data_IF_873972660461
#
_entry.id   IF_873972660461
#
_cell.length_a   1.000
_cell.length_b   1.000
_cell.length_c   1.000
_cell.angle_alpha   90.00
_cell.angle_beta   90.00
_cell.angle_gamma   90.00
#
_symmetry.space_group_name_H-M   'P 1'
#
loop_
_entity.id
_entity.type
_entity.pdbx_description
1 polymer ?
#
# COMPACT_ATOMS: atom_id res chain seq x y z
N UNK A 1 13.39 38.86 -104.62
CA UNK A 1 13.67 37.95 -103.91
C UNK A 1 13.10 37.64 -102.07
N UNK A 2 12.61 36.94 -102.01
CA UNK A 2 11.86 36.74 -100.84
C UNK A 2 11.95 37.14 -99.58
N UNK A 3 10.99 38.19 -99.06
CA UNK A 3 9.68 37.42 -97.83
C UNK A 3 10.74 36.94 -96.61
N UNK A 4 9.72 36.88 -95.82
CA UNK A 4 8.72 37.86 -95.06
C UNK A 4 8.84 38.17 -93.73
N UNK A 5 8.09 39.11 -92.86
CA UNK A 5 7.48 39.10 -91.89
C UNK A 5 8.06 38.86 -90.80
N UNK A 6 8.29 39.65 -89.47
CA UNK A 6 7.37 40.33 -88.36
C UNK A 6 6.66 40.07 -86.67
N UNK A 7 6.88 40.42 -85.98
CA UNK A 7 6.13 40.31 -85.16
C UNK A 7 6.06 39.08 -83.91
N UNK A 8 5.54 39.19 -82.63
CA UNK A 8 6.30 40.39 -82.07
C UNK A 8 5.15 39.73 -80.19
N UNK A 9 6.30 40.08 -79.37
CA UNK A 9 5.72 40.40 -77.85
C UNK A 9 5.37 39.07 -77.04
N UNK A 10 5.75 39.41 -75.95
CA UNK A 10 5.63 38.64 -74.57
C UNK A 10 4.46 38.64 -74.14
N UNK A 11 4.07 38.05 -72.51
CA UNK A 11 4.79 37.66 -71.28
C UNK A 11 3.81 36.59 -70.46
N UNK A 12 4.80 36.89 -69.52
CA UNK A 12 4.24 35.99 -68.21
C UNK A 12 4.15 34.31 -67.33
N UNK A 13 5.60 34.23 -66.87
CA UNK A 13 5.13 32.81 -66.46
C UNK A 13 4.65 32.67 -65.06
N UNK A 14 3.56 32.34 -64.73
CA UNK A 14 3.17 32.00 -63.49
C UNK A 14 3.63 30.71 -62.83
N UNK A 15 3.94 30.78 -61.97
CA UNK A 15 4.52 29.30 -61.25
C UNK A 15 2.87 28.63 -61.19
N UNK A 16 2.82 27.06 -61.50
CA UNK A 16 1.93 26.06 -61.08
C UNK A 16 2.46 25.77 -59.64
N UNK A 17 1.89 25.59 -58.42
CA UNK A 17 1.98 25.02 -57.21
C UNK A 17 1.21 24.14 -57.08
N UNK A 18 1.62 22.53 -57.35
CA UNK A 18 0.76 21.28 -57.19
C UNK A 18 0.46 21.26 -55.44
N UNK A 19 -0.43 21.42 -54.99
CA UNK A 19 -1.19 21.35 -53.35
C UNK A 19 -1.12 19.51 -53.60
N UNK A 20 -0.84 18.99 -52.71
CA UNK A 20 -0.97 17.23 -52.65
C UNK A 20 -1.59 17.62 -51.11
N UNK A 21 -3.27 17.14 -51.23
CA UNK A 21 -3.65 17.35 -50.23
C UNK A 21 -3.69 15.62 -49.42
N UNK A 22 -2.90 16.01 -48.30
CA UNK A 22 -2.99 14.91 -47.10
C UNK A 22 -3.91 14.95 -46.43
N UNK A 23 -4.82 13.96 -47.02
CA UNK A 23 -6.20 13.48 -45.94
C UNK A 23 -5.64 12.66 -44.34
N UNK A 24 -5.40 13.38 -43.47
CA UNK A 24 -5.11 12.63 -42.77
C UNK A 24 -6.32 12.04 -42.34
N UNK A 25 -6.18 10.65 -42.22
CA UNK A 25 -7.30 9.74 -41.31
C UNK A 25 -6.91 9.68 -39.80
N UNK A 26 -7.85 10.56 -39.02
CA UNK A 26 -7.84 10.52 -37.81
C UNK A 26 -8.49 8.53 -36.88
N UNK A 27 -7.15 8.02 -36.84
CA UNK A 27 -7.79 6.95 -36.52
C UNK A 27 -8.20 6.80 -35.15
N UNK A 28 -9.65 7.12 -34.75
CA UNK A 28 -10.40 7.20 -33.70
C UNK A 28 -9.40 5.97 -32.76
N UNK A 29 -8.73 6.33 -31.67
CA UNK A 29 -8.34 5.21 -30.73
C UNK A 29 -9.76 4.92 -29.82
N UNK A 30 -9.81 3.81 -30.01
CA UNK A 30 -11.10 2.80 -28.92
C UNK A 30 -10.22 4.26 -27.43
N UNK A 31 -11.48 4.01 -26.87
CA UNK A 31 -10.96 4.30 -25.09
C UNK A 31 -10.62 3.14 -24.97
N UNK A 32 -9.37 3.03 -24.55
CA UNK A 32 -8.56 2.29 -23.71
C UNK A 32 -9.50 1.72 -22.79
N UNK A 33 -10.00 0.40 -22.64
CA UNK A 33 -10.29 -0.36 -21.48
C UNK A 33 -9.60 0.38 -20.50
N UNK A 34 -10.17 0.89 -19.25
CA UNK A 34 -9.07 1.58 -18.13
C UNK A 34 -9.24 0.11 -17.19
N UNK A 35 -8.27 -0.11 -17.01
CA UNK A 35 -7.72 -0.87 -16.03
C UNK A 35 -8.19 -1.08 -14.84
N UNK A 36 -9.42 -1.46 -14.42
CA UNK A 36 -10.29 -0.99 -13.18
C UNK A 36 -9.07 -0.85 -12.01
N UNK A 37 -9.53 -0.17 -11.42
CA UNK A 37 -8.72 0.26 -9.98
C UNK A 37 -8.65 -1.23 -9.52
N UNK A 38 -7.72 -1.99 -9.16
CA UNK A 38 -6.84 -2.84 -8.27
C UNK A 38 -7.36 -2.21 -6.69
N UNK A 39 -8.73 -2.84 -6.40
CA UNK A 39 -8.67 -2.25 -4.80
C UNK A 39 -7.67 -2.47 -3.47
N UNK A 40 -7.32 -1.77 -2.56
CA UNK A 40 -6.69 -1.59 -1.57
C UNK A 40 -6.84 -2.26 -0.39
N UNK A 41 -6.19 -3.60 0.06
CA UNK A 41 -6.44 -3.86 1.45
C UNK A 41 -5.24 -3.08 2.35
N UNK A 42 -5.82 -3.40 3.67
CA UNK A 42 -4.89 -2.96 4.93
C UNK A 42 -4.29 -4.11 5.26
N UNK A 43 -2.41 -4.33 5.08
CA UNK A 43 -2.41 -5.25 5.91
C UNK A 43 -1.53 -4.82 7.23
N UNK A 44 -1.58 -5.54 8.62
CA UNK A 44 -0.45 -5.63 9.79
C UNK A 44 0.31 -6.33 9.93
N UNK A 45 1.49 -5.98 9.77
CA UNK A 45 2.94 -6.59 9.96
C UNK A 45 3.41 -6.71 11.59
N UNK A 46 3.29 -7.49 12.59
CA UNK A 46 3.48 -7.61 13.80
C UNK A 46 4.69 -8.96 14.28
N UNK A 47 4.58 -8.85 15.14
CA UNK A 47 5.28 -10.13 16.21
C UNK A 47 4.66 -10.53 17.26
N UNK A 48 5.27 -11.04 17.91
CA UNK A 48 4.36 -12.45 18.94
C UNK A 48 5.13 -12.73 19.95
N UNK A 49 5.09 -13.16 21.10
CA UNK A 49 5.51 -13.68 22.43
C UNK A 49 6.31 -12.82 23.11
N UNK A 50 6.90 -13.24 24.38
CA UNK A 50 7.66 -12.16 25.30
C UNK A 50 8.47 -11.67 25.26
N UNK A 51 8.96 -10.27 26.22
CA UNK A 51 10.21 -9.55 26.12
C UNK A 51 11.08 -10.66 26.41
N UNK A 52 12.38 -11.05 26.52
CA UNK A 52 13.14 -10.05 25.53
C UNK A 52 13.14 -10.91 23.93
N UNK A 53 12.27 -12.39 23.85
CA UNK A 53 12.67 -13.56 22.67
C UNK A 53 11.67 -13.39 21.46
N UNK A 54 10.51 -12.56 21.92
CA UNK A 54 9.45 -12.62 21.25
C UNK A 54 9.68 -12.65 19.47
N UNK A 55 10.97 -11.76 18.66
CA UNK A 55 11.20 -11.77 18.08
C UNK A 55 11.76 -13.22 17.03
N UNK A 56 12.02 -14.24 17.68
CA UNK A 56 12.03 -15.44 17.37
C UNK A 56 11.05 -16.07 17.24
N UNK A 57 9.93 -16.04 17.09
CA UNK A 57 8.44 -16.61 16.46
C UNK A 57 8.10 -15.97 15.06
N UNK A 58 8.77 -15.28 14.68
CA UNK A 58 8.67 -14.56 13.25
C UNK A 58 7.66 -13.43 13.20
N UNK A 59 7.26 -13.17 12.05
CA UNK A 59 6.44 -11.81 11.39
C UNK A 59 5.36 -12.58 10.91
N UNK A 60 4.21 -12.16 11.58
CA UNK A 60 2.77 -12.21 11.51
C UNK A 60 2.48 -11.28 10.70
N UNK A 61 1.05 -11.72 9.74
CA UNK A 61 0.50 -10.59 9.10
C UNK A 61 -1.24 -10.70 9.69
N UNK A 62 -2.19 -9.98 9.46
CA UNK A 62 -3.31 -10.00 8.85
C UNK A 62 -3.99 -9.11 7.75
N UNK A 63 -5.11 -8.87 7.34
CA UNK A 63 -5.78 -8.39 6.23
C UNK A 63 -7.11 -7.63 6.73
N UNK A 64 -7.34 -6.93 6.59
CA UNK A 64 -8.72 -6.01 6.64
C UNK A 64 -8.55 -4.72 5.63
N UNK A 65 -10.04 -4.78 4.64
CA UNK A 65 -10.64 -4.18 3.75
C UNK A 65 -11.20 -2.82 4.50
N UNK A 66 -10.93 -2.48 5.94
CA UNK A 66 -11.55 -1.23 6.37
C UNK A 66 -10.57 -0.71 7.32
N UNK A 67 -9.70 -1.37 7.51
CA UNK A 67 -8.75 -0.91 8.42
C UNK A 67 -9.00 -0.83 9.74
N UNK A 68 -9.90 -1.77 10.34
CA UNK A 68 -10.70 -1.64 11.22
C UNK A 68 -10.79 -3.65 12.05
N UNK A 69 -11.28 -4.43 10.97
CA UNK A 69 -11.69 -5.52 11.00
C UNK A 69 -10.20 -6.47 10.08
N UNK A 70 -9.54 -6.68 11.12
CA UNK A 70 -8.82 -7.61 10.51
C UNK A 70 -8.90 -8.76 10.72
N UNK A 71 -8.01 -10.11 9.81
CA UNK A 71 -8.33 -11.34 9.97
C UNK A 71 -7.02 -11.80 9.94
N UNK A 72 -6.13 -12.94 10.45
CA UNK A 72 -5.22 -13.44 10.33
C UNK A 72 -5.02 -14.39 8.70
N UNK A 73 -3.91 -13.55 8.23
CA UNK A 73 -3.24 -14.57 7.11
C UNK A 73 -2.40 -15.95 7.58
N UNK A 74 -1.97 -16.27 6.56
CA UNK A 74 -0.87 -17.74 6.53
C UNK A 74 -1.45 -18.64 7.85
N UNK A 75 -3.29 -18.66 7.77
CA UNK A 75 -3.95 -19.71 8.69
C UNK A 75 -3.41 -19.19 10.25
N UNK A 76 -2.70 -17.63 9.96
CA UNK A 76 -2.11 -17.44 11.56
C UNK A 76 -0.94 -17.57 11.95
N UNK A 77 -0.22 -18.59 11.26
CA UNK A 77 1.24 -18.79 11.19
C UNK A 77 2.27 -17.63 10.87
N UNK A 78 3.35 -17.56 11.25
CA UNK A 78 4.28 -16.39 10.77
C UNK A 78 4.72 -16.51 9.01
N UNK A 79 4.47 -15.54 8.44
CA UNK A 79 4.94 -15.44 7.29
C UNK A 79 6.49 -15.83 6.72
N UNK A 80 7.26 -15.19 7.82
CA UNK A 80 8.57 -14.86 7.73
C UNK A 80 9.14 -15.20 9.14
N UNK A 81 10.62 -16.10 8.92
CA UNK A 81 11.42 -15.88 10.44
C UNK A 81 12.64 -15.72 10.38
N UNK A 82 13.48 -14.96 11.43
CA UNK A 82 14.82 -15.07 11.03
C UNK A 82 15.57 -16.15 10.42
N UNK A 83 16.50 -15.93 9.94
CA UNK A 83 17.35 -16.90 9.93
C UNK A 83 18.29 -17.41 10.76
N UNK A 84 18.49 -18.58 11.15
CA UNK A 84 18.75 -19.07 12.16
C UNK A 84 20.39 -19.34 11.86
N UNK A 85 21.24 -18.94 11.09
CA UNK A 85 22.22 -18.37 10.97
C UNK A 85 22.90 -17.17 11.09
N UNK A 86 21.68 -16.22 11.75
CA UNK A 86 22.58 -15.00 12.51
C UNK A 86 22.56 -15.33 13.37
N UNK A 87 21.71 -16.33 14.49
CA UNK A 87 21.78 -16.01 15.72
C UNK A 87 23.32 -16.65 16.52
N UNK A 88 22.96 -16.98 17.98
CA UNK A 88 24.42 -17.68 18.65
C UNK A 88 24.92 -18.72 17.83
N UNK A 89 26.18 -18.63 17.69
CA UNK A 89 27.44 -19.51 17.02
C UNK A 89 27.32 -19.19 15.75
N UNK A 90 27.12 -18.08 15.13
CA UNK A 90 27.02 -17.79 13.44
C UNK A 90 28.50 -17.99 12.95
N UNK A 91 29.07 -18.06 11.85
CA UNK A 91 29.77 -17.98 11.05
C UNK A 91 30.31 -16.40 10.72
N UNK A 92 29.35 -15.67 10.81
CA UNK A 92 29.38 -14.11 10.53
C UNK A 92 29.49 -13.93 12.28
N UNK A 93 29.98 -12.47 12.28
CA UNK A 93 30.20 -11.70 13.85
C UNK A 93 29.14 -11.10 14.37
N UNK A 94 27.74 -12.17 14.39
CA UNK A 94 26.71 -11.38 14.52
C UNK A 94 26.50 -12.20 15.77
N UNK A 95 26.19 -11.41 16.91
CA UNK A 95 25.85 -12.48 18.30
C UNK A 95 24.48 -11.58 18.30
N UNK A 96 23.92 -12.42 18.41
CA UNK A 96 22.02 -12.53 18.31
C UNK A 96 21.27 -11.86 17.55
N UNK A 97 21.38 -11.70 16.33
CA UNK A 97 20.53 -10.92 15.34
C UNK A 97 19.66 -11.70 14.58
N UNK A 98 19.21 -13.22 15.28
CA UNK A 98 18.35 -14.04 15.01
C UNK A 98 16.77 -13.71 15.37
N UNK A 99 16.29 -12.11 15.57
CA UNK A 99 15.12 -11.37 15.79
C UNK A 99 14.38 -10.72 14.36
N UNK A 100 13.38 -11.01 14.62
CA UNK A 100 11.98 -9.90 13.96
C UNK A 100 11.17 -9.56 14.67
N UNK A 101 11.87 -8.34 15.42
CA UNK A 101 10.80 -7.52 16.08
C UNK A 101 10.54 -6.43 15.46
N UNK A 102 9.58 -5.82 15.37
CA UNK A 102 8.71 -4.25 15.33
C UNK A 102 9.21 -4.36 13.55
N UNK A 103 8.34 -5.25 12.90
CA UNK A 103 8.59 -5.66 11.48
C UNK A 103 7.56 -4.17 10.80
N UNK A 104 8.31 -3.66 9.92
CA UNK A 104 8.14 -2.42 9.04
C UNK A 104 7.86 -3.03 7.59
N UNK A 105 6.62 -2.66 6.70
CA UNK A 105 6.61 -3.28 4.93
C UNK A 105 6.04 -1.93 4.87
N UNK A 106 6.66 -1.83 3.72
CA UNK A 106 6.03 -0.84 2.04
C UNK A 106 6.24 -1.68 1.11
N UNK A 107 5.30 -1.40 0.18
CA UNK A 107 4.73 -1.67 -0.78
C UNK A 107 5.38 -0.44 -1.81
N UNK A 108 6.68 -0.89 -2.68
CA UNK A 108 7.67 -0.26 -3.53
C UNK A 108 6.85 0.52 -4.66
N UNK A 109 7.19 1.16 -5.42
CA UNK A 109 7.01 1.54 -7.02
C UNK A 109 7.26 0.44 -7.74
N UNK A 110 8.59 -0.38 -7.25
CA UNK A 110 9.49 -1.61 -8.08
C UNK A 110 8.70 -2.64 -8.10
N UNK A 111 7.39 -2.68 -6.99
CA UNK A 111 6.26 -3.45 -7.55
C UNK A 111 7.12 -4.69 -6.33
N UNK A 112 7.63 -4.56 -5.38
CA UNK A 112 7.69 -5.33 -4.27
C UNK A 112 7.27 -4.99 -2.67
N UNK A 113 6.89 -5.96 -2.29
CA UNK A 113 7.07 -5.31 -0.80
C UNK A 113 8.69 -5.62 -0.28
N UNK A 114 8.97 -4.36 0.48
CA UNK A 114 10.58 -4.01 1.18
C UNK A 114 9.73 -4.97 2.93
N UNK A 115 10.36 -5.37 3.93
CA UNK A 115 10.40 -4.88 5.16
C UNK A 115 11.83 -5.00 5.51
N UNK A 116 11.82 -4.32 6.80
CA UNK A 116 12.74 -4.08 7.76
C UNK A 116 12.34 -4.19 8.90
N UNK A 117 13.28 -4.57 10.09
CA UNK A 117 13.15 -5.30 11.27
C UNK A 117 14.27 -5.23 12.53
N UNK A 118 14.05 -4.62 13.63
CA UNK A 118 14.81 -5.28 14.75
C UNK A 118 15.72 -6.75 14.69
N UNK A 119 16.60 -6.90 14.11
CA UNK A 119 17.28 -7.99 13.92
C UNK A 119 17.54 -8.33 15.66
N UNK A 120 17.84 -7.50 16.56
CA UNK A 120 18.28 -8.45 17.96
C UNK A 120 18.14 -6.89 19.39
N UNK A 121 18.48 -7.76 20.30
CA UNK A 121 18.35 -6.67 21.35
C UNK A 121 19.29 -5.96 21.52
N UNK A 122 20.81 -6.46 21.43
CA UNK A 122 22.04 -5.05 21.32
C UNK A 122 22.91 -5.61 19.81
N UNK A 123 22.11 -4.96 19.50
CA UNK A 123 22.87 -5.30 17.62
C UNK A 123 22.74 -3.85 17.23
N UNK A 124 23.93 -4.00 16.23
CA UNK A 124 23.70 -2.50 15.65
C UNK A 124 23.08 -2.28 14.14
N UNK A 125 22.40 -4.01 13.65
CA UNK A 125 22.00 -3.70 12.21
C UNK A 125 20.54 -4.01 12.74
N UNK A 126 19.88 -3.83 11.26
CA UNK A 126 18.40 -3.83 11.14
C UNK A 126 18.65 -5.53 10.14
N UNK A 127 17.58 -5.78 10.10
CA UNK A 127 17.00 -6.72 8.95
C UNK A 127 16.22 -6.59 7.64
N UNK A 128 16.66 -6.78 6.75
CA UNK A 128 16.04 -6.52 5.75
C UNK A 128 15.45 -7.99 5.04
N UNK A 129 14.63 -7.89 4.07
CA UNK A 129 13.72 -8.76 3.18
C UNK A 129 12.98 -8.18 2.30
N UNK A 130 12.62 -8.90 0.87
CA UNK A 130 11.75 -8.80 -0.26
C UNK A 130 10.78 -9.73 -0.47
N UNK A 131 9.58 -9.55 -0.66
CA UNK A 131 8.56 -10.26 -1.63
C UNK A 131 8.02 -9.90 -2.65
N UNK A 132 7.30 -10.85 -3.72
CA UNK A 132 6.36 -9.82 -4.77
C UNK A 132 5.01 -10.29 -3.91
N UNK A 133 4.89 -11.76 -2.82
CA UNK A 133 3.17 -11.74 -3.14
C UNK A 133 3.40 -11.79 -1.25
N UNK A 134 3.79 -11.31 -0.53
CA UNK A 134 3.79 -11.29 0.93
C UNK A 134 4.21 -12.70 1.68
N UNK A 135 4.38 -13.73 1.16
CA UNK A 135 4.19 -15.43 1.25
C UNK A 135 5.98 -15.61 1.07
N UNK A 136 6.44 -15.64 0.18
CA UNK A 136 7.74 -15.49 0.11
C UNK A 136 8.53 -14.57 0.21
N UNK A 137 9.66 -14.78 0.97
CA UNK A 137 10.72 -13.48 1.85
C UNK A 137 11.96 -13.79 0.97
N UNK A 138 12.55 -13.01 -0.14
CA UNK A 138 13.92 -13.28 -0.25
C UNK A 138 14.97 -12.03 0.28
N UNK A 139 16.29 -12.18 -0.62
CA UNK A 139 17.18 -11.36 -0.49
C UNK A 139 17.42 -10.70 0.80
N UNK A 140 17.66 -11.75 1.70
CA UNK A 140 17.34 -11.62 3.17
C UNK A 140 19.06 -10.59 3.36
N UNK A 141 19.22 -9.54 4.27
CA UNK A 141 20.27 -8.88 4.70
C UNK A 141 20.60 -8.55 6.29
N UNK A 142 21.19 -8.04 6.44
CA UNK A 142 21.80 -7.51 7.96
C UNK A 142 22.17 -6.29 7.30
N UNK A 143 21.73 -5.20 7.79
CA UNK A 143 21.96 -3.81 7.27
C UNK A 143 22.98 -3.43 8.53
N UNK A 144 24.36 -3.07 8.40
CA UNK A 144 25.04 -2.13 9.55
C UNK A 144 25.13 -0.83 8.92
N UNK A 145 24.27 -0.28 9.90
CA UNK A 145 23.62 1.26 9.29
C UNK A 145 25.06 2.44 9.73
N UNK A 146 25.90 1.91 10.71
CA UNK A 146 27.07 2.77 11.70
C UNK A 146 28.48 2.54 11.33
N UNK A 147 29.29 3.67 11.29
CA UNK A 147 30.36 3.50 10.68
C UNK A 147 31.40 2.79 11.88
N UNK A 148 31.96 2.20 12.14
CA UNK A 148 33.28 1.00 12.87
C UNK A 148 33.05 2.07 13.70
N UNK A 149 33.73 3.31 14.31
CA UNK A 149 33.72 3.85 14.91
C UNK A 149 32.68 4.37 16.06
N UNK A 150 31.54 4.14 15.69
CA UNK A 150 30.10 4.39 16.48
C UNK A 150 30.15 3.62 17.11
N UNK A 151 30.26 4.21 18.67
CA UNK A 151 29.60 3.56 20.18
C UNK A 151 27.83 3.01 19.77
N UNK A 152 27.37 1.74 20.01
CA UNK A 152 26.33 1.82 19.34
C UNK A 152 25.81 0.41 20.37
N UNK A 153 24.97 1.02 21.30
CA UNK A 153 24.40 0.18 22.48
C UNK A 153 23.24 -0.76 21.10
N UNK A 154 22.39 -0.19 20.77
CA UNK A 154 21.29 -0.92 20.16
C UNK A 154 20.67 -0.07 18.64
N UNK A 155 20.07 -0.95 17.93
CA UNK A 155 19.66 0.07 16.80
C UNK A 155 17.95 -0.85 16.41
N UNK A 156 16.57 -0.16 16.78
CA UNK A 156 16.09 -0.39 17.04
C UNK A 156 14.41 -0.08 15.71
N UNK A 157 13.55 -0.56 16.11
CA UNK A 157 12.46 -0.16 15.40
C UNK A 157 12.15 0.73 14.22
N UNK A 158 13.08 0.09 12.81
CA UNK A 158 13.25 0.27 11.78
C UNK A 158 11.88 1.04 11.19
N UNK A 159 11.56 1.84 10.45
CA UNK A 159 10.34 2.02 9.84
C UNK A 159 10.71 2.28 8.35
N UNK A 160 10.05 1.99 7.44
CA UNK A 160 9.88 2.40 5.79
C UNK A 160 9.11 3.63 5.52
N UNK A 161 9.51 4.04 4.89
CA UNK A 161 8.89 5.13 3.85
C UNK A 161 9.57 5.45 2.55
N UNK A 162 8.93 5.35 1.85
CA UNK A 162 9.41 6.10 0.05
C UNK A 162 8.98 7.47 -0.52
N UNK A 163 10.32 7.98 -0.49
CA UNK A 163 10.12 9.45 -0.99
C UNK A 163 10.15 9.73 -1.82
N UNK A 164 8.44 9.71 -2.47
CA UNK A 164 8.16 10.19 -4.02
C UNK A 164 9.34 11.24 -4.55
N UNK A 165 9.34 12.24 -3.98
CA UNK A 165 9.61 13.46 -4.54
C UNK A 165 11.02 13.65 -4.70
N UNK A 166 11.98 12.70 -4.23
CA UNK A 166 13.75 11.89 -4.07
C UNK A 166 14.00 10.71 -5.03
N UNK A 167 12.34 10.12 -5.09
CA UNK A 167 12.49 8.77 -5.46
C UNK A 167 13.56 7.66 -4.93
N UNK A 168 13.79 7.23 -3.52
CA UNK A 168 14.34 6.77 -3.04
C UNK A 168 13.35 6.32 -1.63
N UNK A 169 13.77 5.65 -1.03
CA UNK A 169 13.38 4.55 0.29
C UNK A 169 14.32 5.44 1.38
N UNK A 170 13.25 6.20 2.44
CA UNK A 170 13.65 6.23 3.84
C UNK A 170 13.21 5.03 5.11
N UNK A 171 14.84 4.87 5.46
CA UNK A 171 14.37 3.95 6.62
C UNK A 171 15.20 5.07 7.87
N UNK A 172 13.91 4.91 8.73
CA UNK A 172 13.93 5.59 10.09
C UNK A 172 14.07 4.85 11.23
N UNK A 173 15.36 5.09 11.83
CA UNK A 173 15.02 4.11 13.41
C UNK A 173 15.39 4.90 14.30
N UNK A 174 15.53 4.10 16.01
CA UNK A 174 15.59 4.49 16.86
C UNK A 174 17.38 3.94 17.47
N UNK A 175 17.89 4.74 17.92
CA UNK A 175 19.32 3.97 18.26
C UNK A 175 19.38 4.73 19.76
N UNK A 176 20.16 3.93 20.52
CA UNK A 176 21.27 4.35 21.85
C UNK A 176 22.59 4.32 21.51
N UNK A 177 23.06 5.75 21.48
CA UNK A 177 24.53 5.78 21.22
C UNK A 177 25.23 6.18 22.60
N UNK A 178 26.74 5.54 23.05
CA UNK A 178 27.11 5.78 24.10
C UNK A 178 26.19 6.17 25.33
N UNK A 179 25.33 4.86 25.90
CA UNK A 179 24.63 4.98 26.61
C UNK A 179 23.60 6.11 26.82
N UNK A 180 23.24 6.72 26.03
CA UNK A 180 22.51 7.91 26.15
C UNK A 180 21.18 8.05 26.19
N UNK A 181 20.25 9.13 25.79
CA UNK A 181 18.69 8.59 24.93
C UNK A 181 18.67 8.11 23.82
N UNK A 182 17.38 7.51 23.56
CA UNK A 182 17.10 7.06 21.96
C UNK A 182 16.64 8.32 21.35
N UNK A 183 17.59 8.48 20.16
CA UNK A 183 17.23 9.64 19.20
C UNK A 183 16.89 8.48 17.79
N UNK A 184 15.98 9.37 16.92
CA UNK A 184 15.83 8.44 15.58
C UNK A 184 16.98 9.30 14.69
N UNK A 185 17.27 8.02 13.89
CA UNK A 185 18.53 8.66 12.98
C UNK A 185 17.34 7.93 11.68
N UNK A 186 17.79 8.49 10.10
CA UNK A 186 18.00 7.99 8.97
C UNK A 186 18.63 7.67 8.05
N UNK A 187 18.62 6.55 7.48
CA UNK A 187 19.08 6.52 6.24
C UNK A 187 18.66 6.47 4.72
N UNK A 188 18.57 6.57 3.81
CA UNK A 188 18.26 6.13 2.35
C UNK A 188 19.12 5.32 1.34
N UNK A 189 18.36 4.77 0.85
CA UNK A 189 18.36 3.74 -0.18
C UNK A 189 17.53 3.93 -1.78
N UNK A 190 18.00 3.65 -2.58
CA UNK A 190 17.41 3.27 -3.97
C UNK A 190 16.91 1.93 -4.70
N UNK A 191 17.61 1.02 -3.83
CA UNK A 191 17.80 -0.52 -4.15
C UNK A 191 17.75 -1.23 -2.97
N UNK A 192 18.07 -1.17 -2.20
CA UNK A 192 18.28 -1.60 -0.71
C UNK A 192 19.30 -2.44 -0.83
N UNK A 193 20.64 -2.38 -1.92
CA UNK A 193 21.82 -2.77 -2.46
C UNK A 193 22.46 -1.88 -1.90
N UNK A 194 22.35 -0.48 -1.77
CA UNK A 194 23.22 0.79 -1.48
C UNK A 194 22.69 1.38 -0.33
N UNK A 195 23.37 1.90 0.56
CA UNK A 195 22.66 2.90 1.65
C UNK A 195 23.50 4.11 2.20
N UNK A 196 23.02 5.10 2.52
CA UNK A 196 23.75 6.22 2.78
C UNK A 196 24.20 5.82 4.10
N UNK A 197 25.03 6.88 4.76
CA UNK A 197 25.71 6.04 6.12
C UNK A 197 25.28 7.35 7.37
N UNK A 198 24.43 6.90 8.49
CA UNK A 198 23.77 7.37 9.77
C UNK A 198 24.85 8.39 9.95
N UNK A 199 24.64 9.41 9.91
CA UNK A 199 25.58 10.40 10.85
C UNK A 199 25.02 10.36 12.91
N UNK A 200 26.29 10.28 13.63
CA UNK A 200 25.57 9.81 14.83
C UNK A 200 25.80 11.04 15.58
N UNK A 201 26.09 12.08 15.14
CA UNK A 201 25.92 13.95 15.43
C UNK A 201 24.67 14.72 15.03
N UNK A 202 24.43 14.03 14.25
CA UNK A 202 22.62 14.73 13.20
C UNK A 202 21.86 14.09 13.21
N UNK A 203 20.95 13.86 14.53
CA UNK A 203 19.90 12.98 14.46
C UNK A 203 18.57 12.98 13.90
N UNK A 204 18.20 12.76 12.53
CA UNK A 204 16.56 12.58 12.28
C UNK A 204 15.67 13.52 12.99
N UNK A 205 15.19 13.72 14.23
CA UNK A 205 14.60 13.66 15.55
C UNK A 205 15.58 13.66 17.03
N UNK A 206 15.36 14.68 17.22
CA UNK A 206 15.46 15.01 18.79
C UNK A 206 14.67 15.85 19.64
N UNK A 207 14.11 15.79 20.34
CA UNK A 207 13.34 17.07 20.86
C UNK A 207 13.81 17.47 22.93
N UNK A 208 14.94 15.98 22.90
CA UNK A 208 15.81 16.85 24.71
C UNK A 208 15.20 15.24 25.24
N UNK A 209 14.63 14.50 24.72
CA UNK A 209 13.76 13.09 25.52
C UNK A 209 14.08 11.97 24.51
N UNK A 210 13.74 10.74 25.45
CA UNK A 210 13.85 9.19 24.61
C UNK A 210 13.03 9.43 23.72
N UNK A 211 13.91 9.48 22.22
CA UNK A 211 12.54 8.86 21.30
C UNK A 211 12.81 7.94 20.76
N UNK A 212 11.65 7.02 20.42
CA UNK A 212 11.16 5.60 19.44
C UNK A 212 10.60 5.27 18.24
N UNK A 213 10.39 4.48 17.63
CA UNK A 213 8.93 4.02 16.97
C UNK A 213 8.75 5.32 16.21
N UNK A 214 9.32 5.62 15.10
CA UNK A 214 8.63 6.67 14.43
C UNK A 214 8.22 6.05 13.03
N UNK A 215 6.54 6.57 12.96
CA UNK A 215 5.86 6.09 11.34
C UNK A 215 6.01 7.23 10.51
N UNK A 216 6.00 7.54 9.26
CA UNK A 216 6.12 8.93 9.00
C UNK A 216 4.72 8.59 7.59
N UNK A 217 3.84 9.73 7.58
CA UNK A 217 2.90 9.49 6.27
C UNK A 217 2.93 10.74 6.01
N UNK A 218 2.32 10.98 4.27
CA UNK A 218 2.34 11.96 3.09
C UNK A 218 0.51 12.67 3.90
N UNK A 219 0.62 13.79 4.35
CA UNK A 219 -0.76 14.79 4.53
C UNK A 219 -0.98 15.69 3.34
N UNK A 220 -1.26 14.90 1.76
CA UNK A 220 -1.22 15.37 0.60
C UNK A 220 -2.04 16.42 0.55
N UNK A 221 -3.03 16.32 1.78
CA UNK A 221 -4.45 17.32 1.88
C UNK A 221 -3.92 18.84 2.49
N UNK A 222 -2.91 18.65 3.24
CA UNK A 222 -2.54 19.75 4.21
C UNK A 222 -0.70 20.42 3.11
N UNK A 223 -0.49 19.76 2.35
CA UNK A 223 0.57 19.69 1.53
C UNK A 223 2.14 19.72 2.54
N UNK A 224 1.98 18.44 3.45
CA UNK A 224 3.22 18.61 4.80
C UNK A 224 3.06 16.73 5.03
N UNK A 225 3.95 16.38 5.65
CA UNK A 225 4.18 15.02 6.42
C UNK A 225 4.09 15.18 7.73
N UNK A 226 3.72 14.17 8.18
CA UNK A 226 2.92 13.31 9.70
C UNK A 226 4.40 13.19 9.73
N UNK A 227 4.51 12.97 11.37
CA UNK A 227 4.78 11.73 11.95
C UNK A 227 5.13 11.43 13.24
N UNK A 228 3.78 10.21 13.06
CA UNK A 228 3.81 9.81 14.45
C UNK A 228 4.80 8.88 15.12
N UNK A 229 4.92 9.50 16.80
CA UNK A 229 6.70 8.91 17.39
C UNK A 229 5.93 8.87 18.99
N UNK A 230 6.58 7.42 19.41
CA UNK A 230 6.81 7.22 20.32
C UNK A 230 7.46 7.70 21.24
N UNK A 231 7.01 9.37 22.44
CA UNK A 231 8.02 10.26 22.68
C UNK A 231 8.18 10.09 24.28
N UNK A 232 9.15 9.51 24.75
CA UNK A 232 9.29 9.83 26.46
C UNK A 232 9.45 10.87 27.30
N UNK A 233 9.11 12.67 26.73
CA UNK A 233 9.39 13.51 27.46
C UNK A 233 8.40 14.32 28.53
N UNK A 234 9.19 14.03 29.85
CA UNK A 234 8.68 14.68 30.85
C UNK A 234 8.77 12.74 31.38
N UNK A 235 8.59 11.72 30.74
CA UNK A 235 9.04 10.32 31.57
C UNK A 235 7.50 9.71 31.16
N UNK A 236 6.86 10.80 30.41
CA UNK A 236 5.51 10.13 29.60
C UNK A 236 5.65 9.32 28.24
N UNK A 237 5.17 7.79 28.52
CA UNK A 237 5.33 6.96 27.15
C UNK A 237 4.13 6.97 26.62
N UNK A 238 3.85 8.42 25.21
CA UNK A 238 3.18 8.46 24.84
C UNK A 238 2.95 8.66 23.12
N UNK A 239 2.33 8.67 22.24
CA UNK A 239 2.60 8.31 20.83
C UNK A 239 2.30 10.02 20.68
N UNK A 240 2.66 11.00 19.59
CA UNK A 240 3.07 12.05 19.58
C UNK A 240 3.09 12.66 18.54
N UNK A 241 2.28 13.35 17.58
CA UNK A 241 1.99 13.74 15.95
C UNK A 241 3.10 14.68 15.49
N UNK A 242 4.09 14.72 14.95
CA UNK A 242 4.87 15.93 14.75
C UNK A 242 4.73 16.38 12.97
N UNK A 243 5.06 17.40 12.47
CA UNK A 243 4.68 17.88 11.11
C UNK A 243 6.05 18.38 10.74
N UNK A 244 6.40 18.47 9.25
CA UNK A 244 6.84 18.67 8.61
C UNK A 244 6.42 19.13 6.98
N UNK A 245 7.16 19.97 6.26
CA UNK A 245 7.53 20.59 4.97
C UNK A 245 7.61 19.56 4.24
N UNK A 246 8.77 18.03 4.35
CA UNK A 246 9.22 17.23 3.46
C UNK A 246 9.34 16.11 4.35
N UNK A 247 9.74 15.43 4.02
CA UNK A 247 9.61 13.97 4.74
C UNK A 247 11.32 14.01 5.28
N UNK A 248 12.25 15.07 5.32
CA UNK A 248 13.71 14.88 5.70
C UNK A 248 13.48 15.97 7.14
N UNK A 249 12.24 16.92 6.95
CA UNK A 249 11.83 17.71 8.17
C UNK A 249 12.21 18.94 8.08
N UNK A 250 12.77 20.16 8.40
CA UNK A 250 12.97 20.35 10.19
C UNK A 250 11.13 19.45 10.64
N UNK A 251 11.58 18.88 11.50
CA UNK A 251 9.94 18.17 12.15
C UNK A 251 9.85 18.90 13.04
N UNK A 252 8.53 19.52 13.74
CA UNK A 252 8.17 20.39 15.05
C UNK A 252 8.24 19.23 16.35
N UNK A 253 8.71 19.99 17.14
CA UNK A 253 9.27 18.63 18.50
C UNK A 253 8.51 19.43 20.03
N UNK A 254 7.51 20.22 19.71
CA UNK A 254 6.06 20.86 20.47
C UNK A 254 5.21 19.97 20.13
N UNK A 255 4.72 18.36 20.34
CA UNK A 255 3.99 18.10 19.31
C UNK A 255 2.56 17.60 20.41
N UNK A 256 1.34 17.81 19.83
CA UNK A 256 0.38 17.18 20.67
C UNK A 256 0.29 15.55 21.00
N UNK A 257 -0.26 15.19 21.95
CA UNK A 257 -0.15 13.77 22.47
C UNK A 257 -1.80 13.69 22.23
N UNK A 258 -1.73 12.41 20.97
CA UNK A 258 -2.61 11.79 20.12
C UNK A 258 -2.86 10.50 21.23
N UNK A 259 -1.99 9.69 21.65
CA UNK A 259 -2.74 8.46 21.93
C UNK A 259 -1.67 8.31 23.38
N UNK A 260 -1.72 7.75 24.83
CA UNK A 260 -0.79 7.16 25.70
C UNK A 260 -1.13 8.45 26.88
N UNK A 261 -0.25 8.14 27.76
CA UNK A 261 -0.29 9.17 29.09
C UNK A 261 -0.99 10.69 28.58
N UNK A 262 -1.72 11.45 29.22
CA UNK A 262 -2.06 12.46 28.96
C UNK A 262 -3.10 13.18 27.70
N UNK A 263 -3.70 11.74 26.94
CA UNK A 263 -4.73 11.79 26.16
C UNK A 263 -6.06 11.50 26.65
N UNK A 264 -6.84 11.95 25.94
CA UNK A 264 -8.09 11.26 26.04
C UNK A 264 -8.68 9.73 25.43
N UNK A 265 -7.97 9.61 24.72
CA UNK A 265 -7.97 7.77 23.90
C UNK A 265 -7.28 6.97 24.57
N UNK A 266 -6.28 7.32 25.58
CA UNK A 266 -5.65 6.02 26.13
C UNK A 266 -4.92 6.18 27.36
N UNK A 267 -5.16 5.72 28.38
CA UNK A 267 -4.65 5.94 29.82
C UNK A 267 -3.28 5.34 30.24
N UNK A 268 -2.97 4.13 29.22
CA UNK A 268 -1.71 3.18 29.49
C UNK A 268 -1.08 3.66 28.80
N UNK A 269 0.53 3.77 28.92
CA UNK A 269 1.38 3.65 28.50
C UNK A 269 1.48 3.27 26.67
N UNK A 270 1.96 3.50 25.87
CA UNK A 270 1.84 3.26 24.36
C UNK A 270 3.01 3.33 23.81
N UNK A 271 3.62 2.50 22.82
CA UNK A 271 4.40 2.69 21.78
C UNK A 271 3.98 1.76 20.23
N UNK A 272 4.99 1.55 19.69
CA UNK A 272 4.78 1.46 18.43
C UNK A 272 3.90 1.77 16.97
N UNK A 273 3.72 3.15 17.25
CA UNK A 273 2.73 3.99 16.19
C UNK A 273 2.43 3.40 14.86
N UNK A 274 1.67 3.05 14.35
CA UNK A 274 1.79 2.73 12.97
C UNK A 274 0.52 3.88 12.30
N UNK A 275 0.42 4.77 11.66
CA UNK A 275 -0.18 5.78 10.69
C UNK A 275 -0.78 5.77 9.54
N UNK A 276 -2.17 5.22 9.13
CA UNK A 276 -2.30 5.27 7.76
C UNK A 276 -3.63 6.28 7.56
N UNK A 277 -3.88 6.08 6.19
CA UNK A 277 -5.13 6.93 5.82
C UNK A 277 -6.17 5.82 5.07
N UNK A 278 -7.26 6.02 5.55
CA UNK A 278 -8.41 4.65 4.89
C UNK A 278 -9.41 5.72 4.39
N UNK A 279 -9.39 5.98 2.96
CA UNK A 279 -10.34 6.99 2.25
C UNK A 279 -10.25 8.25 3.50
N UNK A 280 -10.97 8.66 3.90
CA UNK A 280 -10.99 9.84 4.55
C UNK A 280 -10.33 10.30 6.04
N UNK A 281 -10.27 8.96 6.05
CA UNK A 281 -10.07 8.86 7.74
C UNK A 281 -8.67 8.58 7.83
N UNK A 282 -7.93 9.26 8.89
CA UNK A 282 -6.73 9.13 9.49
C UNK A 282 -7.01 7.90 10.42
N UNK A 283 -6.39 6.89 10.48
CA UNK A 283 -6.11 5.46 11.47
C UNK A 283 -4.73 5.86 12.18
N UNK A 284 -4.57 5.53 13.47
CA UNK A 284 -3.49 5.44 14.37
C UNK A 284 -3.58 4.22 15.45
N UNK A 285 -2.57 3.27 15.10
CA UNK A 285 -2.77 2.43 15.22
C UNK A 285 -1.58 1.98 16.51
N UNK A 286 -1.63 1.87 17.63
CA UNK A 286 -0.67 1.31 18.36
C UNK A 286 -0.55 0.57 19.40
N UNK A 287 0.35 0.23 20.07
CA UNK A 287 0.69 -1.34 21.38
C UNK A 287 0.71 -0.47 22.34
N UNK A 288 -0.60 -0.75 23.60
CA UNK A 288 -0.71 -0.92 24.69
C UNK A 288 -0.10 -2.14 25.79
N UNK A 289 1.43 -1.78 25.17
CA UNK A 289 1.80 -3.32 25.78
C UNK A 289 2.16 -3.73 26.86
N UNK A 290 2.16 -3.07 27.99
CA UNK A 290 1.99 -3.03 29.30
C UNK A 290 0.77 -3.48 29.68
N UNK A 291 -0.58 -3.34 29.00
CA UNK A 291 -2.01 -3.71 28.95
C UNK A 291 -1.97 -5.08 27.98
N UNK A 292 -1.45 -5.31 27.24
CA UNK A 292 -1.49 -6.91 26.17
C UNK A 292 -2.34 -6.05 25.21
N UNK A 293 -2.11 -5.54 24.68
CA UNK A 293 -3.25 -5.08 23.53
C UNK A 293 -3.29 -4.00 22.35
N UNK A 294 -3.45 -4.33 21.43
CA UNK A 294 -3.28 -3.39 20.09
C UNK A 294 -4.59 -2.60 20.58
N UNK A 295 -4.49 -0.99 20.21
CA UNK A 295 -5.63 -0.02 20.31
C UNK A 295 -6.27 0.78 18.54
N UNK A 296 -6.30 1.65 17.94
CA UNK A 296 -6.52 2.20 17.00
C UNK A 296 -7.85 3.50 17.31
N UNK A 297 -6.63 4.81 17.03
CA UNK A 297 -7.57 5.81 16.91
C UNK A 297 -7.81 6.37 15.59
N UNK A 298 -8.56 6.98 15.87
CA UNK A 298 -9.00 7.57 14.31
C UNK A 298 -9.58 9.20 14.24
N UNK A 299 -9.12 10.16 13.41
CA UNK A 299 -9.98 11.24 12.82
C UNK A 299 -9.89 11.22 11.61
N UNK A 300 -11.03 11.91 11.10
CA UNK A 300 -11.85 12.63 10.00
C UNK A 300 -11.47 14.21 9.97
N UNK A 301 -10.80 14.96 10.97
CA UNK A 301 -10.57 16.00 10.81
C UNK A 301 -9.76 16.57 9.22
N UNK A 302 -9.90 17.25 9.02
CA UNK A 302 -8.87 17.93 8.08
C UNK A 302 -7.71 18.28 8.10
N UNK A 303 -7.07 18.94 9.65
CA UNK A 303 -5.92 18.82 10.37
C UNK A 303 -5.92 17.34 11.26
N UNK A 304 -5.24 16.34 10.72
CA UNK A 304 -4.94 15.58 12.09
C UNK A 304 -3.68 15.96 13.14
N UNK A 305 -3.16 16.92 13.62
CA UNK A 305 -2.57 17.80 14.55
C UNK A 305 -3.13 17.72 15.23
N UNK A 306 -5.06 18.42 14.91
CA UNK A 306 -5.93 18.64 15.73
C UNK A 306 -6.17 17.47 17.22
N UNK A 307 -5.24 17.13 18.38
CA UNK A 307 -5.27 15.87 18.69
C UNK A 307 -7.28 15.82 19.63
N UNK A 308 -7.54 16.73 20.05
CA UNK A 308 -8.95 17.03 20.18
C UNK A 308 -9.70 16.42 19.40
N UNK A 309 -9.89 15.96 17.82
CA UNK A 309 -10.41 15.38 17.25
C UNK A 309 -10.35 14.15 16.49
N UNK A 310 -9.40 13.14 17.57
CA UNK A 310 -9.32 12.02 17.85
C UNK A 310 -10.21 11.07 18.55
N UNK A 311 -10.60 10.01 18.06
CA UNK A 311 -11.39 9.07 18.85
C UNK A 311 -10.88 7.81 19.10
N UNK A 312 -11.32 7.19 20.09
CA UNK A 312 -10.64 5.96 20.52
C UNK A 312 -11.85 4.89 19.43
N UNK A 313 -11.44 3.96 18.33
CA UNK A 313 -12.10 3.04 17.97
C UNK A 313 -11.63 1.58 18.72
N UNK A 314 -10.88 1.45 19.40
CA UNK A 314 -10.23 -0.04 20.15
C UNK A 314 -11.31 -0.77 20.09
N UNK A 315 -12.16 -0.33 20.82
CA UNK A 315 -13.83 -1.08 21.32
C UNK A 315 -14.20 -1.43 19.82
N UNK A 316 -14.46 -1.17 18.69
CA UNK A 316 -15.23 -1.25 17.46
C UNK A 316 -14.44 -1.90 16.78
N UNK A 317 -12.94 -1.92 16.97
CA UNK A 317 -12.07 -2.80 16.09
C UNK A 317 -11.67 -4.19 16.41
N UNK A 318 -11.45 -5.64 15.27
CA UNK A 318 -10.45 -6.63 15.68
C UNK A 318 -9.60 -6.43 15.20
N UNK A 319 -8.66 -5.84 15.66
CA UNK A 319 -6.74 -6.42 15.70
C UNK A 319 -6.04 -7.37 16.42
N UNK A 320 -5.39 -8.29 15.38
CA UNK A 320 -4.65 -9.09 15.91
C UNK A 320 -4.37 -8.94 17.48
N UNK A 321 -3.58 -10.48 18.10
CA UNK A 321 -2.85 -10.35 19.44
C UNK A 321 -1.46 -10.12 18.70
N UNK A 322 -0.85 -9.45 19.46
CA UNK A 322 1.01 -9.14 19.12
C UNK A 322 1.57 -8.12 19.85
N UNK A 323 2.43 -7.70 19.09
CA UNK A 323 3.19 -6.50 19.85
C UNK A 323 3.74 -5.83 17.77
N UNK A 324 4.03 -4.56 18.50
CA UNK A 324 4.91 -3.34 18.02
C UNK A 324 4.71 -3.76 16.41
N UNK A 325 4.32 -3.34 15.22
CA UNK A 325 5.14 -3.38 13.75
C UNK A 325 3.81 -2.17 13.08
N UNK A 326 4.10 -2.69 11.49
CA UNK A 326 3.51 -1.54 10.66
C UNK A 326 1.80 -1.68 10.17
N UNK A 327 1.00 -0.89 10.16
CA UNK A 327 -0.44 -1.42 9.10
C UNK A 327 0.09 -0.32 8.01
N UNK A 328 0.20 -1.11 6.89
CA UNK A 328 0.49 -0.65 5.56
C UNK A 328 -0.83 -1.10 4.60
N UNK A 329 -0.72 -0.09 2.74
CA UNK A 329 -2.01 -0.78 2.48
C UNK A 329 -0.92 -1.46 1.38
N UNK A 330 -1.98 -2.44 0.43
CA UNK A 330 -1.31 -3.74 -0.17
C UNK A 330 -2.01 -3.49 -1.75
N UNK A 331 -1.79 -3.48 -2.83
CA UNK A 331 -2.99 -4.05 -3.69
C UNK A 331 -3.19 -4.98 -3.52
N UNK A 332 -4.75 -5.45 -4.02
CA UNK A 332 -5.56 -6.42 -3.33
C UNK A 332 -4.89 -7.60 -4.36
N UNK A 333 -4.95 -7.31 -5.77
CA UNK A 333 -3.96 -7.71 -7.31
C UNK A 333 -2.77 -8.57 -6.98
N UNK A 334 -2.09 -8.12 -5.75
CA UNK A 334 -0.86 -8.83 -5.48
C UNK A 334 -0.31 -9.24 -4.34
N UNK A 335 -1.62 -9.80 -3.37
CA UNK A 335 -2.12 -10.47 -2.60
C UNK A 335 -2.02 -12.03 -2.78
N UNK A 336 -1.67 -13.18 -2.53
CA UNK A 336 -1.67 -14.06 -2.65
C UNK A 336 -1.90 -15.23 -1.95
N UNK A 337 -2.61 -14.85 -0.77
CA UNK A 337 -2.88 -16.02 0.33
C UNK A 337 -4.85 -16.51 0.10
N UNK A 338 -4.91 -17.66 0.23
CA UNK A 338 -6.07 -18.37 -0.27
C UNK A 338 -7.06 -18.34 0.88
N UNK A 339 -7.09 -17.33 2.12
CA UNK A 339 -7.91 -16.95 2.91
C UNK A 339 -8.22 -15.48 2.91
N UNK A 340 -8.03 -14.51 2.01
CA UNK A 340 -8.48 -13.28 1.80
C UNK A 340 -9.92 -12.93 1.84
N UNK A 341 -11.20 -12.44 2.48
CA UNK A 341 -12.26 -12.82 1.75
C UNK A 341 -12.87 -12.85 0.76
N UNK A 342 -11.72 -12.51 -0.13
CA UNK A 342 -12.58 -12.27 -1.57
C UNK A 342 -12.00 -13.51 -2.27
N UNK A 343 -11.17 -14.38 -1.56
CA UNK A 343 -10.72 -15.95 -2.46
C UNK A 343 -11.94 -16.62 -2.73
N UNK A 344 -12.48 -16.88 -1.86
CA UNK A 344 -13.74 -17.99 -1.80
C UNK A 344 -14.66 -17.68 -3.10
N UNK A 345 -14.47 -16.50 -3.68
CA UNK A 345 -15.51 -16.06 -4.88
C UNK A 345 -14.42 -16.32 -6.31
N UNK A 346 -12.95 -16.73 -6.09
CA UNK A 346 -12.56 -17.29 -7.56
C UNK A 346 -12.90 -18.55 -7.44
N UNK A 347 -13.99 -18.52 -8.54
CA UNK A 347 -14.71 -19.99 -8.85
C UNK A 347 -14.26 -20.71 -9.77
N UNK A 348 -13.17 -19.63 -10.43
CA UNK A 348 -11.90 -20.69 -11.37
C UNK A 348 -11.11 -20.72 -11.10
N UNK A 349 -10.14 -20.45 -10.00
CA UNK A 349 -8.79 -20.59 -9.69
C UNK A 349 -7.82 -20.00 -9.94
N UNK A 350 -8.04 -19.03 -11.03
CA UNK A 350 -6.77 -18.38 -11.41
C UNK A 350 -6.03 -17.10 -10.70
N UNK A 351 -7.00 -16.76 -9.37
CA UNK A 351 -6.42 -16.15 -8.34
C UNK A 351 -7.04 -14.49 -8.74
N UNK A 352 -7.54 -14.48 -9.82
CA UNK A 352 -8.21 -13.30 -10.02
C UNK A 352 -9.82 -13.09 -10.22
N UNK A 353 -10.53 -12.36 -9.17
CA UNK A 353 -11.45 -12.22 -9.36
C UNK A 353 -12.84 -11.42 -10.49
N UNK A 354 -12.72 -12.12 -11.29
CA UNK A 354 -13.50 -11.85 -13.01
C UNK A 354 -14.72 -11.51 -12.89
N UNK A 355 -15.35 -11.31 -14.45
CA UNK A 355 -16.33 -11.57 -14.47
C UNK A 355 -16.82 -12.92 -15.36
N UNK A 356 -15.69 -13.95 -15.38
CA UNK A 356 -15.53 -15.17 -15.66
C UNK A 356 -15.73 -16.04 -14.49
N UNK A 357 -15.96 -15.77 -13.31
CA UNK A 357 -16.22 -15.90 -11.82
C UNK A 357 -17.66 -15.73 -11.60
N UNK A 358 -17.59 -14.90 -11.90
CA UNK A 358 -19.58 -14.04 -12.15
C UNK A 358 -20.38 -15.19 -12.98
N UNK A 359 -19.64 -15.45 -14.15
CA UNK A 359 -20.50 -16.30 -15.01
C UNK A 359 -20.06 -17.67 -14.49
N UNK A 360 -19.85 -17.89 -13.74
CA UNK A 360 -19.64 -19.36 -13.11
C UNK A 360 -20.80 -19.86 -11.35
N UNK A 361 -20.60 -18.19 -11.51
CA UNK A 361 -21.62 -17.97 -10.14
C UNK A 361 -22.95 -18.21 -10.16
N UNK A 362 -23.58 -17.65 -11.31
CA UNK A 362 -24.60 -17.40 -12.44
C UNK A 362 -25.27 -18.91 -12.67
N UNK A 363 -24.07 -18.89 -12.96
CA UNK A 363 -24.45 -20.68 -13.72
C UNK A 363 -24.80 -22.08 -12.69
N UNK A 364 -24.10 -21.18 -11.48
CA UNK A 364 -24.89 -22.70 -10.25
C UNK A 364 -25.75 -21.84 -9.24
N UNK A 365 -25.93 -21.03 -9.56
CA UNK A 365 -27.36 -19.93 -8.42
C UNK A 365 -28.16 -21.10 -8.76
N UNK A 366 -28.98 -21.14 -7.41
CA UNK A 366 -29.87 -21.81 -6.74
C UNK A 366 -29.94 -23.35 -7.11
N UNK A 367 -28.44 -23.91 -7.30
CA UNK A 367 -28.29 -25.20 -7.25
C UNK A 367 -27.58 -25.71 -5.75
N UNK A 368 -27.46 -26.45 -5.38
CA UNK A 368 -26.99 -27.39 -4.51
C UNK A 368 -25.36 -28.04 -4.87
N UNK A 369 -24.90 -27.51 -5.25
CA UNK A 369 -23.53 -27.81 -5.81
C UNK A 369 -22.28 -26.65 -5.12
N UNK A 370 -21.12 -27.37 -4.65
CA UNK A 370 -20.14 -26.97 -4.07
C UNK A 370 -19.88 -25.80 -4.51
N UNK A 371 -19.77 -25.40 -5.87
CA UNK A 371 -19.29 -24.23 -7.38
C UNK A 371 -20.58 -23.40 -6.70
N UNK A 372 -19.94 -21.80 -6.29
CA UNK A 372 -21.16 -20.77 -5.78
C UNK A 372 -21.72 -20.85 -4.35
N UNK A 373 -21.43 -21.90 -3.87
CA UNK A 373 -21.78 -21.89 -2.03
C UNK A 373 -20.42 -21.43 -1.61
N UNK A 374 -20.74 -20.02 -1.43
CA UNK A 374 -19.78 -19.13 -0.93
C UNK A 374 -19.49 -19.30 1.35
N UNK A 375 -20.47 -19.28 1.48
CA UNK A 375 -20.66 -19.45 2.94
C UNK A 375 -20.53 -21.23 3.72
N UNK A 376 -20.48 -21.98 2.69
CA UNK A 376 -20.26 -23.48 3.09
C UNK A 376 -21.73 -24.01 3.52
N UNK A 377 -23.34 -23.38 3.77
CA UNK A 377 -23.76 -24.15 4.30
C UNK A 377 -24.59 -24.99 3.43
N UNK A 378 -24.73 -25.56 1.94
CA UNK A 378 -24.75 -26.68 1.14
C UNK A 378 -25.58 -26.03 0.26
N UNK A 379 -25.80 -25.04 0.03
CA UNK A 379 -26.95 -24.40 -1.54
C UNK A 379 -25.90 -23.10 -2.04
N UNK A 380 -26.73 -22.42 -3.13
CA UNK A 380 -25.80 -20.95 -3.67
C UNK A 380 -27.43 -20.53 -3.74
N UNK A 381 -27.96 -19.59 -3.03
CA UNK A 381 -28.61 -18.82 -2.51
C UNK A 381 -28.34 -16.74 -2.90
N UNK A 382 -29.36 -16.32 -1.88
CA UNK A 382 -29.23 -14.79 -2.01
C UNK A 382 -28.19 -14.70 -0.94
N UNK A 383 -27.63 -15.28 -0.12
CA UNK A 383 -26.80 -14.79 0.57
C UNK A 383 -25.46 -14.96 -0.05
N UNK A 384 -24.92 -15.89 -0.32
CA UNK A 384 -23.85 -16.20 -1.35
C UNK A 384 -24.06 -14.97 -2.73
N UNK A 385 -25.05 -14.83 -3.06
CA UNK A 385 -24.49 -13.49 -3.90
C UNK A 385 -24.37 -12.37 -3.47
N UNK A 386 -24.77 -12.23 -1.79
CA UNK A 386 -24.06 -11.21 -1.06
C UNK A 386 -22.79 -11.06 -1.04
N UNK A 387 -22.35 -12.77 -0.50
CA UNK A 387 -20.79 -12.74 -0.41
C UNK A 387 -19.89 -12.16 -1.50
N UNK A 388 -20.36 -13.02 -2.73
CA UNK A 388 -19.73 -12.67 -4.28
C UNK A 388 -19.62 -11.14 -4.28
N UNK A 389 -20.70 -10.64 -4.24
CA UNK A 389 -20.86 -9.33 -4.34
C UNK A 389 -19.72 -8.06 -3.63
N UNK A 390 -20.01 -8.66 -2.35
CA UNK A 390 -19.28 -8.04 -1.34
C UNK A 390 -17.50 -8.25 -1.80
N UNK A 391 -17.24 -9.12 -1.85
CA UNK A 391 -15.81 -9.97 -2.25
C UNK A 391 -15.39 -9.11 -3.47
N UNK A 392 -16.40 -8.58 -4.78
CA UNK A 392 -15.69 -8.30 -5.96
C UNK A 392 -15.82 -7.14 -5.45
N UNK A 393 -16.71 -6.53 -4.81
CA UNK A 393 -16.27 -4.95 -4.73
C UNK A 393 -15.11 -4.71 -3.92
N UNK A 394 -14.67 -5.50 -2.79
CA UNK A 394 -13.76 -5.61 -2.29
C UNK A 394 -12.52 -5.30 -2.81
N UNK A 395 -12.36 -6.25 -3.80
CA UNK A 395 -11.14 -6.76 -4.91
C UNK A 395 -11.00 -5.80 -5.76
N UNK A 396 -11.73 -4.85 -6.11
CA UNK A 396 -11.96 -4.20 -7.56
C UNK A 396 -12.39 -2.63 -6.92
N UNK A 397 -12.51 -2.36 -6.01
CA UNK A 397 -13.44 -1.16 -5.01
C UNK A 397 -15.10 -0.83 -5.29
N UNK A 398 -15.48 -0.10 -4.90
CA UNK A 398 -16.46 0.38 -4.55
C UNK A 398 -17.36 0.82 -6.25
N UNK A 399 -18.53 0.18 -6.23
CA UNK A 399 -18.87 0.40 -7.94
C UNK A 399 -18.68 -0.85 -8.63
N UNK A 400 -17.69 -1.02 -8.19
CA UNK A 400 -16.88 -2.39 -9.68
C UNK A 400 -18.28 -3.03 -10.07
N UNK A 401 -18.92 -4.26 -8.69
CA UNK A 401 -19.91 -5.12 -9.47
C UNK A 401 -21.16 -4.38 -10.13
N UNK A 402 -21.60 -3.36 -10.01
CA UNK A 402 -22.52 -2.75 -10.88
C UNK A 402 -21.93 -2.36 -12.14
N UNK A 403 -20.60 -2.38 -12.48
CA UNK A 403 -20.12 -1.93 -13.85
C UNK A 403 -19.24 -3.25 -14.41
N UNK A 404 -19.09 -4.37 -13.54
CA UNK A 404 -19.10 -5.97 -14.46
C UNK A 404 -20.44 -6.50 -14.58
N UNK A 405 -21.61 -6.04 -14.05
CA UNK A 405 -22.87 -6.40 -14.48
C UNK A 405 -23.31 -5.85 -16.37
N UNK A 406 -23.11 -4.40 -16.09
CA UNK A 406 -23.00 -3.61 -17.16
C UNK A 406 -22.12 -4.22 -18.78
N UNK A 407 -21.11 -4.78 -18.05
CA UNK A 407 -20.34 -5.25 -19.16
C UNK A 407 -20.81 -6.28 -19.69
N UNK A 408 -21.33 -7.92 -18.54
CA UNK A 408 -21.47 -8.60 -19.45
C UNK A 408 -23.14 -8.96 -19.79
N UNK A 409 -24.00 -7.75 -19.40
CA UNK A 409 -25.09 -7.86 -20.35
C UNK A 409 -25.49 -7.04 -21.17
N UNK A 410 -24.01 -6.53 -22.06
CA UNK A 410 -24.16 -6.16 -23.29
C UNK A 410 -24.56 -7.24 -24.45
N UNK A 411 -26.43 -6.70 -25.09
CA UNK A 411 -26.51 -7.81 -26.16
C UNK A 411 -26.53 -8.24 -26.96
N UNK A 412 -26.49 -9.38 -27.84
CA UNK A 412 -25.79 -10.10 -28.80
C UNK A 412 -26.32 -9.05 -29.68
N UNK A 413 -25.47 -9.26 -31.42
CA UNK A 413 -25.59 -8.57 -32.35
C UNK A 413 -26.48 -8.85 -33.08
N UNK A 414 -28.29 -9.04 -32.50
CA UNK A 414 -29.35 -8.81 -33.33
C UNK A 414 -29.71 -7.70 -33.63
N UNK A 415 -29.58 -6.33 -33.01
CA UNK A 415 -30.28 -5.03 -33.00
C UNK A 415 -29.34 -4.62 -34.53
N UNK A 416 -28.44 -4.55 -35.23
CA UNK A 416 -27.61 -4.31 -36.33
C UNK A 416 -28.27 -5.27 -37.57
N UNK A 417 -29.15 -6.13 -37.33
CA UNK A 417 -29.77 -6.92 -38.60
C UNK A 417 -30.96 -6.13 -39.11
N UNK A 418 -31.70 -5.72 -38.02
CA UNK A 418 -33.10 -5.53 -38.15
C UNK A 418 -32.78 -3.78 -38.93
N UNK A 419 -32.03 -3.46 -38.42
CA UNK A 419 -31.69 -1.90 -39.09
C UNK A 419 -31.49 -1.91 -40.79
N UNK A 420 -30.70 -2.81 -41.21
CA UNK A 420 -30.76 -3.46 -42.59
C UNK A 420 -31.75 -3.40 -43.58
N UNK A 421 -32.86 -4.47 -42.90
CA UNK A 421 -33.99 -4.83 -43.58
C UNK A 421 -34.42 -3.24 -43.88
N UNK A 422 -34.84 -2.06 -43.73
CA UNK A 422 -35.69 -0.99 -43.45
C UNK A 422 -35.04 -0.25 -45.38
N UNK A 423 -34.90 -0.23 -46.14
CA UNK A 423 -34.41 0.56 -46.93
C UNK A 423 -35.82 0.54 -48.04
N UNK A 424 -36.35 1.28 -48.26
CA UNK A 424 -37.99 1.57 -49.02
C UNK A 424 -37.05 1.37 -50.74
N UNK A 425 -37.18 0.54 -51.65
CA UNK A 425 -36.83 0.83 -53.28
C UNK A 425 -37.54 1.89 -53.45
N UNK A 426 -37.34 3.25 -53.53
CA UNK A 426 -37.84 4.02 -54.63
C UNK A 426 -37.51 3.52 -56.00
N UNK A 427 -38.83 3.20 -56.85
CA UNK A 427 -38.81 2.95 -57.92
C UNK A 427 -38.99 4.11 -58.83
N UNK A 428 -38.14 4.61 -59.05
CA UNK A 428 -38.09 5.58 -60.49
C UNK A 428 -39.24 6.12 -61.17
N UNK A 429 -40.12 6.36 -61.83
CA UNK A 429 -41.29 6.40 -62.94
C UNK A 429 -40.33 7.61 -63.90
N UNK A 430 -39.62 6.61 -65.11
CA UNK A 430 -39.68 7.69 -66.19
C UNK A 430 -41.26 8.52 -66.77
N UNK A 431 -40.98 9.94 -66.93
CA UNK A 431 -41.72 10.41 -67.71
C UNK A 431 -40.64 11.57 -68.77
N UNK A 432 -40.52 11.44 -69.77
CA UNK A 432 -41.09 11.72 -70.73
C UNK A 432 -41.20 12.83 -71.59
N UNK A 433 -40.61 13.21 -72.83
CA UNK A 433 -40.40 14.17 -73.64
C UNK A 433 -39.76 15.41 -73.03
#
# INVERSE_FOLDING_TARGET
>A
MFAATRHADSPNQTRYRCGLAFVLMAAALAPGVAVAANGTGQVFAYFQGPWPTGGHSGVYMSYSSDGLNFQPMNNGDPVYVPPEAWGPGSSTNTIDEDQTRDPSVLYGPDGYFHMVWTSGISTRSIGYAKSADLKTWTDEQLIDIWSPSTVVDHTWAPELFYDAANSQYQIIFASNLNGGDHKLYSITTSDFSSFSTADPNNPYFYNGATIIDAMIAEDSANNRYLMAVKDEQNGAKNIRLATAPTAQGPWTTDNPVIVGPGSAIEGNVTEGPSLLKVDDTWLLYYDAYGAGYFGVAATSDADPANAASWVNLTGDANLPDGHHGTVFNAPNSVLSFDFLPYSRSDLNGDQDLTPDDWLLFLGNHLTTTSIGDLDADGDNDFDDFRLFKTDYETFHGSGAFASMLASVAAPEPSAALLALMGVPVVLGRRRGK
#
